data_IF_449752128466
#
_entry.id   IF_449752128466
#
_cell.length_a   1.000
_cell.length_b   1.000
_cell.length_c   1.000
_cell.angle_alpha   90.00
_cell.angle_beta   90.00
_cell.angle_gamma   90.00
#
_symmetry.space_group_name_H-M   'P 1'
#
loop_
_entity.id
_entity.type
_entity.pdbx_description
1 polymer ?
#
# COMPACT_ATOMS: atom_id res chain seq x y z
N UNK A 1 -10.83 14.70 -7.92
CA UNK A 1 -10.60 13.78 -6.95
C UNK A 1 -10.54 12.30 -7.05
N UNK A 2 -9.58 11.54 -6.43
CA UNK A 2 -9.88 10.21 -6.45
C UNK A 2 -9.70 9.43 -4.88
N UNK A 3 -10.06 8.21 -5.07
CA UNK A 3 -10.48 7.89 -3.55
C UNK A 3 -10.62 5.91 -3.91
N UNK A 4 -9.92 5.24 -3.01
CA UNK A 4 -10.77 4.04 -2.86
C UNK A 4 -10.40 3.13 -1.50
N UNK A 5 -11.80 2.69 -0.95
CA UNK A 5 -11.49 1.74 0.41
C UNK A 5 -9.91 0.27 -0.03
N UNK A 6 -8.98 0.72 1.03
CA UNK A 6 -8.24 -0.52 1.60
C UNK A 6 -8.74 -1.75 1.63
N UNK A 7 -8.16 -2.68 0.62
CA UNK A 7 -8.94 -4.25 0.58
C UNK A 7 -7.63 -5.12 0.85
N UNK A 8 -6.28 -4.32 0.67
CA UNK A 8 -5.54 -5.21 0.44
C UNK A 8 -3.98 -4.26 1.70
N UNK A 9 -2.99 -5.49 2.19
CA UNK A 9 -2.31 -4.21 2.92
C UNK A 9 -0.82 -5.64 2.95
N UNK A 10 0.32 -5.15 3.36
CA UNK A 10 1.22 -6.31 4.00
C UNK A 10 2.00 -5.01 4.83
N UNK A 11 1.71 -5.90 5.65
CA UNK A 11 2.91 -5.32 6.85
C UNK A 11 4.79 -6.00 6.86
N UNK A 12 5.37 -4.91 7.59
CA UNK A 12 7.01 -4.98 7.51
C UNK A 12 7.06 -4.56 9.04
N UNK A 13 7.47 -5.46 9.87
CA UNK A 13 8.01 -5.20 10.73
C UNK A 13 9.80 -4.79 11.23
N UNK A 14 9.90 -4.47 12.02
CA UNK A 14 11.38 -3.69 12.32
C UNK A 14 12.30 -4.65 12.18
N UNK A 15 12.44 -5.89 12.57
CA UNK A 15 13.47 -6.86 12.63
C UNK A 15 12.91 -8.01 11.22
N UNK A 16 12.11 -6.91 10.39
CA UNK A 16 11.80 -8.68 9.37
C UNK A 16 12.98 -8.16 8.00
N UNK A 17 13.39 -9.11 8.21
CA UNK A 17 14.50 -9.20 6.80
C UNK A 17 14.04 -9.15 5.05
N UNK A 18 12.30 -8.80 5.39
CA UNK A 18 12.27 -8.33 3.95
C UNK A 18 11.65 -6.55 4.10
N UNK A 19 11.69 -5.84 5.18
CA UNK A 19 11.63 -4.74 5.41
C UNK A 19 12.72 -3.97 4.84
N UNK A 20 12.51 -2.80 4.12
CA UNK A 20 13.48 -2.07 3.81
C UNK A 20 14.55 -1.45 4.61
N UNK A 21 13.67 -1.58 6.70
CA UNK A 21 14.61 -1.16 7.21
C UNK A 21 15.40 -1.99 8.09
N UNK A 22 15.42 -3.02 7.54
CA UNK A 22 15.82 -4.50 8.18
C UNK A 22 17.76 -4.07 8.64
N UNK A 23 18.16 -2.95 7.34
CA UNK A 23 19.85 -2.48 7.34
C UNK A 23 19.91 -1.78 8.18
N UNK A 24 18.93 -1.22 8.94
CA UNK A 24 19.28 0.32 9.65
C UNK A 24 18.73 1.27 8.39
N UNK A 25 18.72 2.32 9.38
CA UNK A 25 18.71 4.20 8.51
C UNK A 25 19.64 4.27 7.51
N UNK A 26 18.99 4.97 6.21
CA UNK A 26 19.41 5.72 5.11
C UNK A 26 18.96 6.94 4.37
N UNK A 27 19.61 7.50 3.83
CA UNK A 27 18.85 8.61 3.51
C UNK A 27 17.29 7.85 2.17
N UNK A 28 17.24 7.26 2.11
CA UNK A 28 16.47 6.30 0.89
C UNK A 28 15.14 5.53 1.79
N UNK A 29 15.20 5.24 2.92
CA UNK A 29 13.82 4.57 4.20
C UNK A 29 14.25 5.57 5.31
N UNK A 30 14.69 6.41 5.48
CA UNK A 30 14.39 7.89 6.05
C UNK A 30 13.63 7.77 6.82
N UNK A 31 11.97 7.81 6.44
CA UNK A 31 10.54 8.08 6.46
C UNK A 31 9.97 7.42 6.89
N UNK A 32 10.68 5.60 6.96
CA UNK A 32 9.94 4.69 7.60
C UNK A 32 10.32 4.58 9.27
N UNK A 33 11.43 5.59 9.26
CA UNK A 33 12.19 5.95 10.93
C UNK A 33 12.00 6.97 11.43
N UNK A 34 10.91 7.63 11.05
CA UNK A 34 10.18 8.94 11.65
C UNK A 34 8.98 8.90 12.50
N UNK A 35 8.27 9.70 12.86
CA UNK A 35 6.64 9.66 13.47
C UNK A 35 6.29 8.19 12.47
N UNK A 36 4.96 7.88 12.96
CA UNK A 36 3.85 7.13 12.12
C UNK A 36 3.26 8.08 11.59
N UNK A 37 2.74 7.09 10.20
CA UNK A 37 1.78 7.39 9.74
C UNK A 37 2.28 9.13 8.81
N UNK A 38 3.69 9.19 8.35
CA UNK A 38 4.48 9.60 7.35
C UNK A 38 4.33 8.49 6.58
N UNK A 39 3.53 8.70 4.72
CA UNK A 39 4.03 8.14 3.77
C UNK A 39 5.67 8.12 3.28
N UNK A 40 5.58 6.46 2.85
CA UNK A 40 6.70 6.54 2.49
C UNK A 40 6.60 6.04 0.91
N UNK A 41 7.15 6.20 0.20
CA UNK A 41 7.32 5.65 -1.54
C UNK A 41 8.48 5.71 -1.76
N UNK A 42 8.59 4.63 -2.40
CA UNK A 42 9.87 4.31 -3.07
C UNK A 42 9.48 3.42 -4.47
N UNK A 43 10.18 3.99 -5.42
CA UNK A 43 10.61 3.30 -6.78
C UNK A 43 10.78 1.94 -7.13
N UNK A 44 9.68 1.23 -8.22
CA UNK A 44 10.13 -0.11 -8.22
C UNK A 44 9.81 0.08 -9.81
N UNK A 45 11.00 -0.97 -10.74
CA UNK A 45 10.64 -1.43 -11.90
C UNK A 45 11.05 0.04 -13.02
N UNK A 46 11.43 0.91 -12.37
CA UNK A 46 11.87 1.84 -13.00
C UNK A 46 10.92 2.83 -13.17
N UNK A 47 9.80 2.87 -12.98
CA UNK A 47 8.31 3.68 -13.44
C UNK A 47 6.58 3.36 -12.96
N UNK A 48 7.12 2.35 -11.88
CA UNK A 48 6.32 2.57 -11.01
C UNK A 48 6.24 2.41 -9.47
N UNK A 49 5.83 3.17 -8.15
CA UNK A 49 5.57 3.65 -7.16
C UNK A 49 5.11 2.26 -6.46
N UNK A 50 5.85 2.63 -4.76
CA UNK A 50 4.78 1.22 -3.85
C UNK A 50 4.68 2.57 -2.61
N UNK A 51 2.99 2.73 -2.52
CA UNK A 51 2.47 3.54 -0.93
C UNK A 51 2.84 2.83 0.00
N UNK A 52 3.29 3.20 0.71
CA UNK A 52 3.07 2.45 2.49
C UNK A 52 3.37 3.77 3.56
N UNK A 53 2.92 3.64 5.07
CA UNK A 53 2.95 4.57 5.62
C UNK A 53 3.94 3.76 6.79
N UNK A 54 4.59 4.64 7.82
CA UNK A 54 5.51 4.41 8.90
C UNK A 54 4.81 4.12 9.80
N UNK A 55 4.83 2.74 10.77
CA UNK A 55 3.80 2.26 11.93
C UNK A 55 4.27 2.19 13.03
N UNK A 56 5.55 2.66 13.23
CA UNK A 56 6.38 2.44 14.72
C UNK A 56 6.55 4.08 15.41
N UNK A 57 7.17 4.16 16.71
CA UNK A 57 7.10 5.12 16.98
C UNK A 57 9.22 5.74 16.44
N UNK A 58 9.27 6.91 16.65
CA UNK A 58 10.37 7.96 15.45
C UNK A 58 11.64 6.25 16.55
N UNK A 59 12.60 6.01 15.26
CA UNK A 59 14.12 5.45 15.82
C UNK A 59 13.92 3.95 15.28
N UNK A 60 12.38 3.47 14.78
CA UNK A 60 12.03 1.90 14.47
C UNK A 60 11.65 1.92 13.41
N UNK A 61 11.93 1.09 12.42
CA UNK A 61 11.54 1.27 10.78
C UNK A 61 10.62 -0.11 10.53
N UNK A 62 9.76 0.48 10.33
CA UNK A 62 8.79 -0.44 9.51
C UNK A 62 7.32 0.38 9.41
N UNK A 63 6.67 -0.45 8.15
CA UNK A 63 5.76 0.21 7.81
C UNK A 63 4.57 -0.78 7.03
N UNK A 64 3.65 -0.32 6.48
CA UNK A 64 2.14 -0.98 6.20
C UNK A 64 2.63 -0.62 4.57
N UNK A 65 2.75 -1.20 3.56
CA UNK A 65 2.23 -1.54 2.33
C UNK A 65 0.48 -1.30 2.04
N UNK A 66 0.00 -0.39 1.27
CA UNK A 66 -1.09 -0.43 0.15
C UNK A 66 -0.97 -0.85 -0.65
N UNK A 67 -1.20 -2.54 -0.76
CA UNK A 67 -1.37 -3.09 -1.57
C UNK A 67 -2.54 -2.83 -2.81
N UNK A 68 -4.00 -3.08 -2.48
CA UNK A 68 -4.90 -2.71 -3.91
C UNK A 68 -5.77 -1.69 -2.43
N UNK A 69 -6.69 -1.21 -3.86
CA UNK A 69 -7.85 -0.38 -3.13
C UNK A 69 -8.92 -0.87 -4.23
N UNK A 70 -10.20 -1.05 -4.05
CA UNK A 70 -11.32 -0.74 -4.47
C UNK A 70 -11.88 0.60 -4.52
N UNK A 71 -11.79 1.11 -5.58
CA UNK A 71 -12.02 2.41 -6.49
C UNK A 71 -13.77 2.99 -5.94
N UNK A 72 -13.59 3.75 -5.44
CA UNK A 72 -15.02 4.47 -4.69
C UNK A 72 -15.35 5.69 -5.52
N UNK A 73 -14.43 6.60 -6.10
CA UNK A 73 -14.71 8.10 -6.30
C UNK A 73 -13.03 8.34 -7.36
N UNK A 74 -14.06 8.88 -8.31
CA UNK A 74 -13.05 9.41 -9.44
C UNK A 74 -12.59 8.37 -10.29
N UNK A 75 -13.57 7.53 -10.99
CA UNK A 75 -12.98 6.32 -11.69
C UNK A 75 -12.71 6.59 -13.13
N UNK A 76 -13.37 8.40 -13.78
CA UNK A 76 -12.81 8.25 -15.12
C UNK A 76 -11.58 9.34 -14.85
N UNK A 77 -11.30 9.43 -14.07
CA UNK A 77 -9.81 9.91 -13.46
C UNK A 77 -8.61 8.96 -13.65
N UNK A 78 -9.00 8.08 -12.79
CA UNK A 78 -8.28 6.77 -12.30
C UNK A 78 -7.70 6.12 -13.84
N UNK A 79 -8.63 5.71 -14.97
CA UNK A 79 -9.27 5.11 -16.07
C UNK A 79 -7.93 5.66 -16.94
N UNK A 80 -8.32 7.18 -17.19
CA UNK A 80 -7.28 7.89 -17.72
C UNK A 80 -6.01 7.69 -17.66
N UNK A 81 -5.72 8.07 -16.21
CA UNK A 81 -4.31 7.55 -15.57
C UNK A 81 -3.82 6.54 -16.32
N UNK A 82 -4.33 5.44 -15.90
CA UNK A 82 -4.09 4.20 -16.13
C UNK A 82 -4.40 3.34 -17.21
N UNK A 83 -4.49 4.48 -18.42
CA UNK A 83 -4.95 3.97 -19.61
C UNK A 83 -5.77 1.94 -19.64
N UNK A 84 -6.75 2.25 -19.07
CA UNK A 84 -7.82 0.86 -18.72
C UNK A 84 -8.78 1.06 -18.45
N UNK A 85 -10.05 0.73 -19.30
CA UNK A 85 -11.66 1.16 -18.78
C UNK A 85 -11.89 0.23 -17.63
N UNK A 86 -11.31 -1.27 -17.73
CA UNK A 86 -12.08 -2.31 -16.48
C UNK A 86 -11.95 -1.53 -15.12
N UNK A 87 -12.82 -1.26 -14.46
CA UNK A 87 -12.80 -0.42 -13.13
C UNK A 87 -11.75 -1.48 -11.91
N UNK A 88 -12.27 -2.86 -12.22
CA UNK A 88 -10.95 -3.96 -11.42
C UNK A 88 -9.98 -3.61 -11.46
N UNK A 89 -9.13 -3.30 -12.56
CA UNK A 89 -7.89 -3.21 -12.59
C UNK A 89 -7.19 -1.89 -12.84
N UNK A 90 -7.65 -1.07 -12.06
CA UNK A 90 -7.48 0.50 -11.89
C UNK A 90 -7.05 0.37 -10.84
N UNK A 91 -6.79 -0.81 -9.36
CA UNK A 91 -5.80 -0.08 -8.08
C UNK A 91 -5.97 -1.65 -7.56
N UNK A 92 -5.75 -2.87 -8.44
CA UNK A 92 -5.37 -3.98 -8.18
C UNK A 92 -3.72 -4.07 -7.84
N UNK A 93 -2.92 -3.43 -7.27
CA UNK A 93 -1.88 -3.67 -6.83
C UNK A 93 -1.31 -2.41 -6.66
N UNK A 94 0.07 -2.78 -5.68
CA UNK A 94 0.97 -0.98 -5.31
C UNK A 94 1.29 -0.41 -6.30
N UNK A 95 1.82 -0.84 -7.75
CA UNK A 95 1.92 0.15 -8.85
C UNK A 95 1.02 0.74 -9.44
N UNK A 96 0.21 0.21 -9.82
CA UNK A 96 -1.45 0.25 -10.13
C UNK A 96 -2.02 1.23 -9.26
N UNK A 97 -2.07 1.19 -8.04
CA UNK A 97 -2.80 1.76 -7.69
C UNK A 97 -2.25 3.77 -7.43
N UNK A 98 -0.72 3.46 -6.85
CA UNK A 98 -0.07 4.74 -7.17
C UNK A 98 -0.35 5.65 -8.40
N UNK A 99 -0.20 5.23 -9.67
CA UNK A 99 -0.71 5.25 -10.89
C UNK A 99 -2.15 5.95 -11.19
N UNK A 100 -2.82 5.29 -10.50
CA UNK A 100 -4.33 5.82 -10.65
C UNK A 100 -4.66 6.42 -9.33
N UNK A 101 -3.72 6.88 -8.45
CA UNK A 101 -4.09 8.00 -7.56
C UNK A 101 -3.25 9.01 -7.76
N UNK A 102 -2.15 8.74 -8.94
CA UNK A 102 -1.04 9.92 -9.00
C UNK A 102 -0.30 10.00 -7.41
N UNK A 103 -0.01 8.65 -7.33
CA UNK A 103 0.97 8.82 -5.92
C UNK A 103 2.06 8.98 -6.69
N UNK A 104 3.09 9.47 -6.14
CA UNK A 104 4.90 9.66 -6.77
C UNK A 104 6.04 9.66 -5.39
N UNK A 105 7.38 10.14 -5.88
CA UNK A 105 7.57 10.23 -5.09
C UNK A 105 7.46 11.41 -3.87
N UNK A 106 7.12 12.51 -4.69
CA UNK A 106 6.81 13.70 -4.22
C UNK A 106 6.15 13.48 -3.07
N UNK A 107 5.02 12.45 -2.73
CA UNK A 107 4.51 12.43 -1.42
C UNK A 107 5.57 11.55 -0.36
N UNK A 108 6.88 11.15 -0.59
CA UNK A 108 7.69 10.67 0.31
C UNK A 108 7.78 11.66 1.82
N UNK A 109 7.45 11.37 3.48
CA UNK A 109 7.82 12.20 3.82
C UNK A 109 6.28 13.04 4.53
N UNK A 110 5.73 12.83 3.33
CA UNK A 110 4.06 13.38 3.71
C UNK A 110 3.16 13.45 4.99
N UNK A 111 2.55 13.88 5.85
CA UNK A 111 2.09 13.84 6.67
C UNK A 111 0.24 13.70 6.61
N UNK A 112 0.07 12.37 6.60
CA UNK A 112 -1.31 11.70 6.61
C UNK A 112 -2.30 13.12 7.13
N UNK A 113 -2.29 13.32 8.23
CA UNK A 113 -3.33 14.20 9.27
C UNK A 113 -3.36 15.50 9.13
N UNK A 114 -2.20 16.19 8.18
CA UNK A 114 -2.25 17.33 7.71
C UNK A 114 -3.47 17.58 6.40
N UNK A 115 -3.87 16.53 5.96
CA UNK A 115 -4.72 15.96 5.10
C UNK A 115 -4.36 17.44 3.63
N UNK A 116 -3.91 17.43 3.18
CA UNK A 116 -3.58 18.73 2.14
C UNK A 116 -4.16 18.11 0.78
N UNK A 117 -2.91 17.01 0.58
CA UNK A 117 -3.32 15.93 -1.01
C UNK A 117 -3.57 14.58 -0.62
N UNK A 118 -3.47 13.93 -0.02
CA UNK A 118 -3.44 12.74 0.60
C UNK A 118 -4.01 13.03 1.99
N UNK A 119 -4.96 11.82 2.42
CA UNK A 119 -5.73 11.68 3.30
C UNK A 119 -6.16 10.23 3.80
N UNK A 120 -5.95 9.71 4.30
CA UNK A 120 -7.07 8.68 5.62
C UNK A 120 -7.83 8.83 5.80
N UNK A 121 -9.06 8.64 5.71
CA UNK A 121 -10.40 8.65 5.88
C UNK A 121 -10.79 7.25 6.61
N UNK A 122 -11.93 7.06 8.05
CA UNK A 122 -13.40 6.14 7.99
C UNK A 122 -14.34 6.63 6.95
N UNK A 123 -14.73 5.56 6.94
CA UNK A 123 -16.05 5.47 5.64
C UNK A 123 -17.15 4.78 6.82
N UNK A 124 -17.30 4.20 7.77
CA UNK A 124 -17.98 3.51 8.39
C UNK A 124 -18.44 2.41 8.72
N UNK A 125 -17.54 1.90 7.52
CA UNK A 125 -17.54 0.25 6.72
C UNK A 125 -16.63 -0.71 7.63
N UNK A 126 -17.67 -1.81 8.12
CA UNK A 126 -16.65 -2.76 8.39
C UNK A 126 -16.27 -3.71 7.84
N UNK A 127 -14.79 -4.17 7.76
CA UNK A 127 -15.23 -5.84 6.94
C UNK A 127 -15.57 -7.06 7.87
N UNK A 128 -16.53 -7.43 6.69
CA UNK A 128 -17.32 -9.03 7.31
C UNK A 128 -15.74 -9.74 7.78
N UNK A 129 -15.10 -9.89 6.52
CA UNK A 129 -13.49 -11.34 7.13
C UNK A 129 -12.05 -10.39 6.50
N UNK A 130 -11.26 -10.55 7.41
CA UNK A 130 -9.82 -10.11 7.17
C UNK A 130 -9.47 -11.51 7.21
N UNK A 131 -8.95 -11.60 5.66
CA UNK A 131 -7.55 -13.09 6.16
C UNK A 131 -6.15 -12.67 5.96
N UNK A 132 -5.22 -13.71 6.59
CA UNK A 132 -3.87 -13.58 6.50
C UNK A 132 -3.45 -14.23 5.46
N UNK A 133 -2.34 -14.24 4.90
CA UNK A 133 -1.53 -14.96 3.67
C UNK A 133 0.03 -14.25 3.81
N UNK A 134 0.65 -15.01 2.69
CA UNK A 134 1.97 -14.98 2.85
C UNK A 134 2.12 -13.64 1.88
N UNK A 135 3.33 -12.32 2.26
CA UNK A 135 2.98 -11.72 1.30
C UNK A 135 3.61 -12.10 -0.26
N UNK A 136 3.35 -11.09 -1.30
CA UNK A 136 3.71 -11.40 -2.87
C UNK A 136 4.68 -10.51 -2.92
N UNK A 137 5.85 -11.56 -3.91
CA UNK A 137 7.08 -10.81 -4.81
C UNK A 137 7.97 -10.33 -2.90
N UNK A 138 8.03 -11.13 -2.50
CA UNK A 138 9.10 -11.15 -1.31
C UNK A 138 9.90 -12.57 -1.34
N UNK A 139 11.23 -12.48 -0.94
CA UNK A 139 12.24 -13.65 -0.90
C UNK A 139 12.96 -14.01 0.07
N UNK A 140 12.79 -12.46 1.09
CA UNK A 140 12.89 -12.74 2.63
C UNK A 140 12.13 -12.87 3.43
N UNK A 141 11.88 -14.04 4.28
CA UNK A 141 11.00 -14.31 5.25
C UNK A 141 9.62 -14.35 4.61
N UNK A 142 9.87 -15.10 3.33
CA UNK A 142 8.50 -15.36 2.43
C UNK A 142 7.57 -16.49 3.11
N UNK A 143 7.61 -17.19 4.14
CA UNK A 143 6.76 -17.65 5.10
C UNK A 143 5.91 -16.79 6.26
N UNK A 144 6.55 -15.59 5.92
CA UNK A 144 5.45 -14.82 7.16
C UNK A 144 4.13 -14.49 6.52
N UNK A 145 3.37 -14.91 7.37
CA UNK A 145 1.94 -14.40 7.34
C UNK A 145 1.42 -12.62 7.11
N UNK A 146 1.47 -11.60 7.05
CA UNK A 146 2.51 -10.20 6.93
C UNK A 146 0.95 -10.06 5.68
N UNK A 147 0.58 -10.45 4.85
CA UNK A 147 -0.60 -9.67 3.93
C UNK A 147 -1.79 -10.32 4.57
N UNK A 148 -2.44 -8.65 4.58
CA UNK A 148 -3.78 -9.12 4.97
C UNK A 148 -4.61 -8.69 3.96
N UNK A 149 -5.63 -9.16 3.68
CA UNK A 149 -6.82 -9.10 2.47
C UNK A 149 -8.58 -9.00 2.98
N UNK A 150 -9.41 -8.30 1.97
CA UNK A 150 -10.95 -8.56 2.41
C UNK A 150 -10.71 -10.00 1.46
N UNK A 151 -11.55 -10.87 2.19
CA UNK A 151 -11.88 -11.92 1.45
C UNK A 151 -12.83 -11.69 0.89
N UNK A 152 -13.10 -12.73 -0.67
CA UNK A 152 -14.07 -12.55 -1.47
C UNK A 152 -13.96 -11.18 -2.58
N UNK A 153 -13.05 -10.04 -2.00
CA UNK A 153 -13.19 -9.04 -2.67
C UNK A 153 -12.40 -8.93 -4.14
N UNK A 154 -13.07 -8.66 -5.34
CA UNK A 154 -12.67 -8.77 -6.98
C UNK A 154 -11.76 -8.26 -6.55
N UNK A 155 -11.32 -6.69 -6.08
CA UNK A 155 -10.03 -5.74 -6.24
C UNK A 155 -9.05 -6.15 -5.38
N UNK A 156 -9.14 -7.08 -4.76
CA UNK A 156 -7.56 -8.17 -4.09
C UNK A 156 -6.42 -8.36 -5.50
N UNK A 157 -5.13 -8.04 -5.14
CA UNK A 157 -4.24 -8.18 -5.78
C UNK A 157 -3.70 -9.62 -5.76
N UNK A 158 -3.40 -9.65 -7.49
CA UNK A 158 -2.41 -11.07 -7.61
C UNK A 158 -3.67 -12.13 -8.10
N UNK A 159 -2.51 -13.62 -8.47
CA UNK A 159 -3.85 -14.67 -8.33
C UNK A 159 -4.87 -15.05 -7.34
N UNK A 160 -5.92 -15.39 -8.26
CA UNK A 160 -7.11 -15.97 -6.53
C UNK A 160 -6.17 -16.70 -5.96
N UNK A 161 -5.57 -18.02 -6.29
CA UNK A 161 -5.13 -19.04 -5.23
C UNK A 161 -4.24 -18.11 -4.56
N UNK A 162 -3.92 -16.86 -4.43
CA UNK A 162 -3.11 -16.48 -3.29
C UNK A 162 -4.00 -15.54 -2.50
N UNK A 163 -5.61 -15.45 -2.99
CA UNK A 163 -6.55 -14.93 -1.62
C UNK A 163 -7.85 -16.01 -1.70
N UNK A 164 -7.60 -16.80 -1.49
CA UNK A 164 -9.46 -17.82 -1.10
C UNK A 164 -10.15 -17.34 -0.34
N UNK A 165 -11.11 -17.52 -0.80
CA UNK A 165 -12.11 -17.00 -0.27
C UNK A 165 -12.35 -17.14 1.29
#
# INVERSE_FOLDING_TARGET
MAAGRIVETEAYLPNDPACHAFSGKSSRNATLFGPPHRVYVYQIYGTSFCFNLSSEGEGRGAGVLVRALEPTQGLALMQRRRAVERTRDLCRGPGRLCRALAIDRSFDGADLFLGRFLWLARDGWTPQSVRRSRRIGVTRAADHRLRFYLAGNPYVSGPAALSPA
#
